data_IF_184593599632
#
_entry.id   IF_184593599632
#
_cell.length_a   1.000
_cell.length_b   1.000
_cell.length_c   1.000
_cell.angle_alpha   90.00
_cell.angle_beta   90.00
_cell.angle_gamma   90.00
#
_symmetry.space_group_name_H-M   'P 1'
#
loop_
_entity.id
_entity.type
_entity.pdbx_description
1 polymer ?
#
# COMPACT_ATOMS: atom_id res chain seq x y z
N UNK A 1 9.38 5.19 21.87
CA UNK A 1 8.84 4.45 21.24
C UNK A 1 7.59 4.13 22.12
N UNK A 2 6.21 4.03 21.00
CA UNK A 2 5.28 3.36 21.19
C UNK A 2 4.92 1.83 21.30
N UNK A 3 4.71 1.41 22.76
CA UNK A 3 4.45 0.01 22.57
C UNK A 3 3.31 -0.40 21.81
N UNK A 4 3.34 -2.31 21.17
CA UNK A 4 2.25 -2.77 20.63
C UNK A 4 1.48 -2.73 20.95
N UNK A 5 0.63 -2.33 22.24
CA UNK A 5 -0.51 -2.19 22.64
C UNK A 5 -1.17 -0.37 22.05
N UNK A 6 -0.04 0.20 22.92
CA UNK A 6 -0.30 1.41 21.99
C UNK A 6 -1.05 1.73 20.60
N UNK A 7 -0.14 1.33 19.91
CA UNK A 7 0.12 1.02 18.67
C UNK A 7 -1.44 1.09 18.22
N UNK A 8 -1.92 -0.12 18.61
CA UNK A 8 -3.34 -0.65 18.73
C UNK A 8 -4.65 -0.14 19.41
N UNK A 9 -3.93 0.33 20.33
CA UNK A 9 -5.17 1.52 21.06
C UNK A 9 -5.48 2.98 20.07
N UNK A 10 -4.11 3.26 19.51
CA UNK A 10 -4.12 4.85 18.90
C UNK A 10 -4.79 4.28 17.03
N UNK A 11 -4.28 3.09 16.88
CA UNK A 11 -5.13 2.92 15.47
C UNK A 11 -6.91 3.03 15.84
N UNK A 12 -7.11 2.22 16.46
CA UNK A 12 -8.43 2.30 16.93
C UNK A 12 -9.28 3.54 16.53
N UNK A 13 -8.15 4.80 17.60
CA UNK A 13 -9.18 6.40 17.42
C UNK A 13 -8.86 6.66 15.66
N UNK A 14 -7.73 6.23 15.04
CA UNK A 14 -7.24 6.52 13.40
C UNK A 14 -8.44 5.92 12.63
N UNK A 15 -8.77 4.51 13.19
CA UNK A 15 -10.40 4.16 12.60
C UNK A 15 -11.42 4.86 12.30
N UNK A 16 -12.04 5.36 13.61
CA UNK A 16 -12.84 6.35 14.10
C UNK A 16 -12.96 7.64 13.48
N UNK A 17 -11.82 8.15 12.95
CA UNK A 17 -11.46 9.73 12.64
C UNK A 17 -11.79 9.19 11.06
N UNK A 18 -11.07 8.06 10.39
CA UNK A 18 -10.89 7.50 8.96
C UNK A 18 -12.56 7.58 8.37
N UNK A 19 -12.92 6.83 9.20
CA UNK A 19 -15.18 6.76 8.45
C UNK A 19 -16.07 7.61 8.89
N UNK A 20 -15.15 8.58 9.39
CA UNK A 20 -16.30 9.81 9.69
C UNK A 20 -15.40 11.44 8.84
N UNK A 21 -14.88 10.61 7.94
CA UNK A 21 -14.38 11.76 7.21
C UNK A 21 -15.77 12.24 6.23
N UNK A 22 -15.66 13.12 5.08
CA UNK A 22 -17.28 13.72 4.21
C UNK A 22 -16.47 12.62 2.90
N UNK A 23 -17.58 11.79 2.22
CA UNK A 23 -16.98 10.91 0.72
C UNK A 23 -16.32 11.94 0.10
N UNK A 24 -16.81 13.21 -0.13
CA UNK A 24 -15.39 14.21 -1.04
C UNK A 24 -13.72 14.37 -0.05
N UNK A 25 -13.37 14.08 1.20
CA UNK A 25 -12.49 14.12 1.58
C UNK A 25 -11.78 13.04 1.57
N UNK A 26 -12.38 12.02 1.36
CA UNK A 26 -12.15 10.77 1.60
C UNK A 26 -11.85 10.22 -0.28
N UNK A 27 -12.46 10.55 -1.09
CA UNK A 27 -11.70 10.86 -2.77
C UNK A 27 -10.63 11.42 -2.72
N UNK A 28 -10.49 12.68 -2.25
CA UNK A 28 -9.19 13.38 -2.40
C UNK A 28 -8.29 13.16 -1.81
N UNK A 29 -8.34 12.95 -0.80
CA UNK A 29 -7.20 12.20 0.09
C UNK A 29 -7.06 10.55 -0.24
N UNK A 30 -8.09 9.53 -0.81
CA UNK A 30 -7.74 8.62 -1.97
C UNK A 30 -6.55 8.87 -3.03
N UNK A 31 -7.05 10.43 -3.94
CA UNK A 31 -6.22 10.57 -5.00
C UNK A 31 -5.18 10.72 -5.01
N UNK A 32 -4.54 11.94 -3.50
CA UNK A 32 -3.46 11.71 -3.68
C UNK A 32 -2.19 10.94 -3.31
N UNK A 33 -3.15 9.70 -2.48
CA UNK A 33 -2.18 8.32 -2.09
C UNK A 33 -2.14 7.90 -3.33
N UNK A 34 -3.21 7.57 -4.21
CA UNK A 34 -2.68 6.89 -5.86
C UNK A 34 -1.94 7.74 -6.07
N UNK A 35 -1.69 8.89 -6.49
CA UNK A 35 -0.87 9.82 -6.82
C UNK A 35 0.66 9.63 -6.77
N UNK A 36 0.98 9.51 -5.15
CA UNK A 36 2.11 9.26 -4.23
C UNK A 36 2.30 8.14 -4.54
N UNK A 37 1.75 6.97 -4.82
CA UNK A 37 2.24 5.43 -5.59
C UNK A 37 2.01 5.12 -7.05
N UNK A 38 1.53 6.05 -7.35
CA UNK A 38 2.05 6.27 -9.09
C UNK A 38 3.67 7.20 -8.85
N UNK A 39 3.90 7.93 -8.53
CA UNK A 39 5.14 8.42 -8.37
C UNK A 39 5.92 7.34 -7.97
N UNK A 40 5.90 6.70 -6.69
CA UNK A 40 7.27 5.62 -6.78
C UNK A 40 6.82 4.14 -7.86
N UNK A 41 5.67 4.16 -8.61
CA UNK A 41 5.88 3.19 -9.52
C UNK A 41 6.98 3.34 -10.72
N UNK A 42 6.61 5.19 -11.33
CA UNK A 42 7.20 5.45 -12.19
C UNK A 42 8.79 5.36 -12.52
N UNK A 43 9.06 6.16 -10.57
CA UNK A 43 10.17 6.38 -10.44
C UNK A 43 11.19 5.13 -10.24
N UNK A 44 10.73 4.40 -9.55
CA UNK A 44 11.12 2.83 -9.26
C UNK A 44 11.89 2.08 -10.73
N UNK A 45 10.34 2.03 -11.91
CA UNK A 45 10.71 1.42 -13.00
C UNK A 45 11.39 2.40 -13.93
N UNK A 46 11.68 3.60 -13.67
CA UNK A 46 12.78 4.24 -14.36
C UNK A 46 14.09 3.88 -13.88
N UNK A 47 13.91 4.13 -12.48
CA UNK A 47 15.69 3.61 -11.85
C UNK A 47 16.40 2.11 -12.43
N UNK A 48 14.63 0.99 -12.21
CA UNK A 48 15.81 0.16 -12.86
C UNK A 48 15.88 -0.50 -14.26
N UNK A 49 15.17 0.43 -15.12
CA UNK A 49 14.52 0.16 -16.61
C UNK A 49 15.60 -0.42 -17.60
N UNK A 50 16.94 0.04 -17.40
CA UNK A 50 18.39 -0.04 -17.85
C UNK A 50 19.33 -0.66 -17.06
N UNK A 51 19.27 -1.50 -15.88
CA UNK A 51 20.07 -1.93 -15.55
C UNK A 51 20.23 -3.75 -16.18
N UNK A 52 20.80 -4.16 -16.55
CA UNK A 52 21.38 -5.69 -17.03
C UNK A 52 20.97 -6.97 -16.03
N UNK A 53 21.35 -6.46 -14.86
CA UNK A 53 21.58 -7.66 -14.10
C UNK A 53 20.15 -7.69 -13.04
N UNK A 54 19.11 -8.71 -13.60
CA UNK A 54 17.87 -8.48 -13.44
C UNK A 54 17.79 -8.40 -11.39
N UNK A 55 18.58 -9.29 -10.74
CA UNK A 55 18.45 -8.98 -9.31
C UNK A 55 18.93 -7.43 -8.79
N UNK A 56 20.08 -7.12 -9.52
CA UNK A 56 20.20 -5.82 -8.83
C UNK A 56 19.30 -4.42 -9.31
N UNK A 57 18.64 -4.81 -10.52
CA UNK A 57 17.39 -3.92 -11.32
C UNK A 57 16.28 -4.26 -10.52
N UNK A 58 15.97 -5.10 -9.85
CA UNK A 58 15.04 -5.36 -9.05
C UNK A 58 15.37 -4.96 -7.49
N UNK A 59 16.67 -4.80 -7.36
CA UNK A 59 16.84 -4.28 -5.68
C UNK A 59 17.05 -2.55 -5.96
N UNK A 60 17.35 -2.38 -6.66
CA UNK A 60 17.07 -0.73 -7.41
C UNK A 60 16.10 -0.60 -7.28
N UNK A 61 15.16 -0.87 -7.96
CA UNK A 61 13.46 -0.29 -8.10
C UNK A 61 12.71 -0.54 -6.91
N UNK A 62 13.24 -1.80 -6.02
CA UNK A 62 12.70 -2.18 -4.63
C UNK A 62 13.15 -0.76 -3.41
N UNK A 63 14.15 -0.18 -3.77
CA UNK A 63 14.79 0.70 -2.72
C UNK A 63 14.34 2.29 -2.74
N UNK A 64 13.88 2.07 -4.39
CA UNK A 64 13.10 3.76 -4.89
C UNK A 64 11.88 3.60 -4.39
N UNK A 65 11.25 2.81 -4.71
CA UNK A 65 9.76 2.80 -4.25
C UNK A 65 8.89 2.72 -2.53
N UNK A 66 9.83 2.47 -2.04
CA UNK A 66 9.40 3.50 -0.58
C UNK A 66 9.18 5.07 -0.19
N UNK A 67 9.66 5.68 -1.34
CA UNK A 67 9.49 6.90 -1.28
C UNK A 67 7.73 7.51 -1.77
N UNK A 68 7.16 6.65 -2.18
CA UNK A 68 5.79 6.45 -2.17
C UNK A 68 4.78 6.26 -1.18
N UNK A 69 5.13 5.48 0.27
CA UNK A 69 4.73 5.43 1.67
C UNK A 69 5.12 6.71 2.28
N UNK A 70 6.34 6.98 2.17
CA UNK A 70 6.55 7.95 2.62
C UNK A 70 5.98 9.20 2.51
N UNK A 71 5.21 9.75 1.42
CA UNK A 71 4.61 10.48 1.16
C UNK A 71 3.12 10.35 1.56
N UNK A 72 2.64 8.93 1.20
CA UNK A 72 1.31 8.76 2.25
C UNK A 72 1.05 9.22 3.52
N UNK A 73 2.11 8.43 4.04
CA UNK A 73 2.01 8.84 5.58
C UNK A 73 2.99 10.02 6.03
N UNK A 74 3.59 10.95 5.32
CA UNK A 74 4.11 12.28 6.24
C UNK A 74 3.13 13.30 5.74
N UNK A 75 2.62 13.31 4.25
CA UNK A 75 1.86 14.62 3.87
C UNK A 75 0.39 14.15 3.84
N UNK A 76 -0.11 13.09 4.62
CA UNK A 76 -1.57 12.53 5.16
C UNK A 76 -2.14 12.31 3.91
N UNK A 77 -2.73 11.17 3.45
CA UNK A 77 -3.12 10.34 2.62
C UNK A 77 -3.98 9.09 2.84
N UNK A 78 -4.99 8.65 2.01
CA UNK A 78 -5.98 7.48 2.15
C UNK A 78 -5.43 6.62 1.66
N UNK A 79 -4.58 5.52 1.89
CA UNK A 79 -4.29 4.38 1.17
C UNK A 79 -5.27 3.18 1.50
N UNK A 80 -6.03 2.57 0.64
CA UNK A 80 -6.91 1.25 0.60
C UNK A 80 -5.90 0.20 1.82
N UNK A 81 -5.00 0.11 1.38
CA UNK A 81 -4.47 -1.23 1.74
C UNK A 81 -3.97 -0.86 3.25
N UNK A 82 -3.50 0.04 3.78
CA UNK A 82 -3.21 0.74 5.05
C UNK A 82 -4.86 0.76 6.19
N UNK A 83 -5.37 1.41 4.85
CA UNK A 83 -7.04 1.04 5.73
C UNK A 83 -7.62 0.11 5.98
N UNK A 84 -7.21 -1.06 5.68
CA UNK A 84 -7.50 -2.69 6.24
C UNK A 84 -7.54 -2.42 7.50
N UNK A 85 -6.76 -2.26 8.10
CA UNK A 85 -6.50 -2.27 9.54
C UNK A 85 -7.44 -1.66 10.50
N UNK A 86 -8.44 -0.61 10.26
CA UNK A 86 -9.92 -0.25 10.37
C UNK A 86 -10.55 -1.39 10.83
N UNK A 87 -10.56 -2.62 11.03
CA UNK A 87 -10.72 -3.72 11.22
C UNK A 87 -10.69 -3.71 12.83
N UNK A 88 -9.35 -3.23 13.33
CA UNK A 88 -9.32 -3.27 14.74
C UNK A 88 -10.54 -2.45 15.26
N UNK A 89 -10.80 -1.42 14.76
CA UNK A 89 -12.14 -0.51 15.40
C UNK A 89 -13.19 -1.48 15.01
N UNK A 90 -13.07 -2.09 14.00
CA UNK A 90 -14.66 -2.49 13.85
C UNK A 90 -14.77 -3.97 15.01
N UNK A 91 -13.55 -4.71 15.32
CA UNK A 91 -13.53 -5.99 16.15
C UNK A 91 -13.59 -5.06 17.82
N UNK A 92 -13.07 -3.71 17.92
CA UNK A 92 -13.21 -3.29 19.39
C UNK A 92 -15.16 -2.58 19.50
N UNK A 93 -15.85 -2.72 18.13
CA UNK A 93 -16.90 -2.31 18.11
C UNK A 93 -16.92 -0.77 18.17
N UNK A 94 -16.43 0.00 17.80
CA UNK A 94 -15.93 1.29 17.51
C UNK A 94 -16.48 2.11 16.42
N UNK A 95 -16.58 1.16 15.25
CA UNK A 95 -17.21 1.62 14.06
C UNK A 95 -17.95 0.10 13.66
N UNK A 96 -18.56 0.76 13.05
CA UNK A 96 -19.38 -0.51 11.97
C UNK A 96 -19.12 -1.01 10.96
N UNK A 97 -18.91 -2.54 10.62
CA UNK A 97 -18.65 -3.04 9.23
C UNK A 97 -18.88 -2.49 8.08
N UNK A 98 -20.37 -1.44 7.91
CA UNK A 98 -21.02 -0.80 6.67
C UNK A 98 -19.58 0.91 6.84
N UNK A 99 -19.43 1.49 7.79
CA UNK A 99 -18.46 2.57 8.16
C UNK A 99 -17.39 1.89 7.10
N UNK A 100 -16.98 0.72 7.53
CA UNK A 100 -15.44 0.51 7.17
C UNK A 100 -15.20 0.05 5.89
N UNK A 101 -16.45 -0.84 5.38
CA UNK A 101 -16.42 -0.85 3.62
C UNK A 101 -17.02 0.17 3.24
N UNK A 102 -17.80 1.47 3.46
CA UNK A 102 -17.82 2.36 2.93
C UNK A 102 -16.85 3.44 2.40
N UNK A 103 -16.18 3.39 3.91
CA UNK A 103 -14.19 3.62 3.70
C UNK A 103 -13.56 3.26 2.81
N UNK A 104 -13.02 1.84 2.74
CA UNK A 104 -12.78 1.28 1.63
C UNK A 104 -13.05 1.74 0.51
N UNK A 105 -14.33 1.81 -0.11
CA UNK A 105 -14.70 2.03 -1.50
C UNK A 105 -15.06 3.19 -2.05
N UNK A 106 -14.58 4.59 -1.14
CA UNK A 106 -14.53 5.47 -1.50
C UNK A 106 -12.59 5.74 -1.83
N UNK A 107 -11.99 5.41 -0.46
CA UNK A 107 -10.83 5.43 -0.46
C UNK A 107 -10.25 4.79 -1.68
N UNK A 108 -10.72 3.53 -2.44
CA UNK A 108 -9.79 2.81 -3.61
C UNK A 108 -10.41 3.13 -4.90
N UNK A 109 -11.74 4.01 -4.87
CA UNK A 109 -11.83 4.64 -5.88
C UNK A 109 -10.51 5.72 -6.04
N UNK A 110 -10.57 7.01 -4.91
CA UNK A 110 -9.77 7.92 -4.89
C UNK A 110 -8.21 7.14 -5.30
N UNK A 111 -8.10 6.30 -4.73
CA UNK A 111 -6.97 5.76 -5.48
C UNK A 111 -6.92 5.03 -6.92
N UNK A 112 -7.65 5.19 -7.38
CA UNK A 112 -7.50 4.30 -8.27
C UNK A 112 -7.54 5.72 -9.82
N UNK A 113 -7.94 6.66 -9.48
CA UNK A 113 -8.62 7.80 -10.06
C UNK A 113 -7.20 8.43 -9.50
N UNK A 114 -6.58 8.61 -8.67
CA UNK A 114 -5.18 9.20 -8.33
C UNK A 114 -3.37 8.40 -9.26
N UNK A 115 -3.66 7.00 -9.84
CA UNK A 115 -2.83 6.45 -9.93
C UNK A 115 -3.30 6.28 -11.42
N UNK A 116 -4.01 6.47 -12.03
CA UNK A 116 -4.76 6.46 -13.22
C UNK A 116 -4.28 8.14 -13.74
N UNK A 117 -4.30 9.38 -13.28
CA UNK A 117 -4.33 10.52 -13.00
C UNK A 117 -2.55 10.72 -13.72
N UNK A 118 -1.80 9.81 -12.68
CA UNK A 118 -0.31 10.11 -13.04
C UNK A 118 0.07 9.27 -13.51
N UNK A 119 -0.34 8.06 -14.80
CA UNK A 119 -0.31 7.04 -15.56
C UNK A 119 -0.47 8.21 -16.80
N UNK A 120 -1.40 8.99 -16.97
CA UNK A 120 -1.71 9.85 -18.28
C UNK A 120 -0.98 11.14 -18.05
N UNK A 121 -0.26 11.79 -17.52
CA UNK A 121 0.62 12.71 -17.35
C UNK A 121 1.94 11.69 -17.60
N UNK A 122 2.30 10.79 -17.55
CA UNK A 122 3.86 10.45 -17.45
C UNK A 122 3.80 9.98 -19.70
N UNK A 123 2.83 8.99 -20.02
CA UNK A 123 2.39 9.12 -21.28
C UNK A 123 2.53 10.37 -21.76
N UNK A 124 1.47 11.22 -21.54
CA UNK A 124 1.22 12.30 -22.46
C UNK A 124 2.73 13.73 -21.76
N UNK A 125 3.28 13.42 -21.02
CA UNK A 125 4.74 13.86 -20.83
C UNK A 125 6.08 13.40 -21.66
N UNK A 126 5.29 12.39 -22.16
CA UNK A 126 6.45 11.69 -23.11
C UNK A 126 7.48 10.99 -22.30
N UNK A 127 7.24 10.90 -21.32
CA UNK A 127 8.39 10.16 -19.53
C UNK A 127 8.88 8.67 -20.51
N UNK A 128 8.30 7.76 -20.84
CA UNK A 128 8.61 6.76 -21.75
C UNK A 128 9.64 6.73 -22.79
N UNK A 129 9.74 7.79 -23.17
CA UNK A 129 11.16 7.99 -24.08
C UNK A 129 12.47 8.32 -23.32
N UNK A 130 12.10 8.14 -22.30
CA UNK A 130 13.67 7.71 -21.54
C UNK A 130 14.70 6.81 -22.08
N UNK A 131 15.91 7.11 -21.90
CA UNK A 131 16.71 5.89 -22.82
C UNK A 131 16.55 5.18 -24.08
N UNK A 132 15.67 6.13 -24.69
CA UNK A 132 15.53 5.87 -26.42
C UNK A 132 15.00 4.46 -26.61
N UNK A 133 13.57 5.07 -25.35
CA UNK A 133 12.14 4.15 -25.79
C UNK A 133 12.41 2.72 -24.54
N UNK A 134 13.44 2.77 -23.93
CA UNK A 134 13.94 1.75 -23.24
C UNK A 134 12.81 1.43 -22.32
N UNK A 135 12.44 2.78 -21.24
CA UNK A 135 11.61 2.80 -20.59
C UNK A 135 10.30 2.77 -20.90
N UNK A 136 9.74 2.98 -22.05
CA UNK A 136 8.42 2.15 -23.01
C UNK A 136 8.22 0.75 -22.49
N UNK A 137 9.28 0.31 -22.94
CA UNK A 137 9.46 -1.51 -22.90
C UNK A 137 9.32 -1.70 -21.41
N UNK A 138 10.09 -1.10 -20.70
CA UNK A 138 9.83 -1.51 -19.08
C UNK A 138 9.10 -1.15 -18.35
N UNK A 139 7.94 -0.14 -18.72
CA UNK A 139 6.43 -0.09 -17.96
C UNK A 139 5.64 -0.87 -18.59
N UNK A 140 5.78 -1.46 -20.23
CA UNK A 140 4.79 -2.88 -20.87
C UNK A 140 5.19 -3.67 -20.56
N UNK A 141 6.47 -3.90 -19.61
CA UNK A 141 6.38 -5.20 -19.42
C UNK A 141 5.84 -5.89 -18.04
N UNK A 142 6.31 -4.86 -17.30
CA UNK A 142 5.94 -4.65 -16.06
C UNK A 142 4.49 -4.91 -15.50
N UNK A 143 3.40 -4.32 -16.40
CA UNK A 143 2.07 -4.35 -16.67
C UNK A 143 1.74 -5.72 -17.22
N UNK A 144 2.50 -6.04 -18.19
CA UNK A 144 2.24 -7.53 -18.59
C UNK A 144 2.58 -8.81 -17.73
N UNK A 145 4.08 -8.68 -16.95
CA UNK A 145 4.14 -9.58 -15.59
C UNK A 145 3.27 -9.85 -14.50
N UNK A 146 2.15 -9.26 -14.57
CA UNK A 146 1.06 -8.78 -13.70
C UNK A 146 -0.22 -9.52 -14.17
N UNK A 147 -0.68 -8.96 -15.53
CA UNK A 147 -1.98 -9.56 -15.93
C UNK A 147 -1.62 -11.34 -16.52
N UNK A 148 -0.41 -11.71 -16.33
CA UNK A 148 0.53 -13.21 -16.99
C UNK A 148 0.13 -13.96 -15.55
N UNK A 149 -0.05 -13.78 -14.28
CA UNK A 149 0.01 -14.29 -13.08
C UNK A 149 -1.43 -14.96 -13.57
N UNK A 150 -1.81 -16.30 -12.70
CA UNK A 150 -2.76 -16.93 -12.99
C UNK A 150 -3.44 -15.80 -11.25
N UNK A 151 -4.92 -16.13 -11.23
CA UNK A 151 -5.65 -15.67 -10.53
C UNK A 151 -5.19 -16.09 -8.69
N UNK A 152 -4.55 -17.84 -9.18
CA UNK A 152 -4.43 -17.71 -7.63
C UNK A 152 -3.09 -17.43 -7.30
N UNK A 153 -2.10 -17.12 -8.22
CA UNK A 153 -0.63 -16.74 -7.98
C UNK A 153 -0.88 -14.83 -7.15
N UNK A 154 -2.00 -14.59 -8.31
CA UNK A 154 -2.33 -12.97 -7.83
C UNK A 154 -2.86 -12.73 -6.24
N UNK A 155 -4.22 -13.15 -5.80
CA UNK A 155 -4.27 -13.16 -5.18
C UNK A 155 -3.17 -13.76 -3.62
N UNK A 156 -2.79 -14.65 -3.67
CA UNK A 156 -1.72 -15.30 -3.00
C UNK A 156 -0.55 -14.18 -2.50
N UNK A 157 0.30 -13.57 -3.97
CA UNK A 157 1.14 -12.19 -3.74
C UNK A 157 0.17 -11.26 -3.38
N UNK A 158 -1.25 -10.76 -3.18
CA UNK A 158 -1.94 -9.79 -2.68
C UNK A 158 -1.71 -10.18 -1.42
N UNK A 159 -1.74 -11.08 -0.89
CA UNK A 159 -1.80 -11.61 0.77
C UNK A 159 -0.41 -11.33 1.46
N UNK A 160 0.08 -11.61 0.33
CA UNK A 160 2.09 -11.38 1.33
C UNK A 160 2.64 -9.97 1.18
N UNK A 161 1.93 -9.37 -0.11
CA UNK A 161 2.44 -8.30 0.64
C UNK A 161 1.18 -7.16 1.50
N UNK A 162 0.55 -7.30 1.84
CA UNK A 162 -0.35 -6.35 2.34
C UNK A 162 -0.47 -6.74 4.20
N UNK A 163 0.27 -8.17 4.02
CA UNK A 163 0.52 -8.40 5.21
C UNK A 163 2.13 -7.05 5.75
N UNK A 164 2.83 -6.86 4.73
CA UNK A 164 3.96 -6.17 4.72
C UNK A 164 3.81 -4.76 4.79
N UNK A 165 2.69 -4.37 3.63
CA UNK A 165 1.70 -2.96 4.19
C UNK A 165 1.47 -2.48 5.23
N UNK A 166 0.73 -3.34 5.83
CA UNK A 166 -0.03 -2.84 6.82
C UNK A 166 1.44 -3.52 7.91
N UNK A 167 2.14 -3.82 8.26
CA UNK A 167 3.05 -3.91 9.46
C UNK A 167 4.06 -2.52 8.96
N UNK A 168 4.11 -2.27 8.02
CA UNK A 168 4.33 -0.61 7.36
C UNK A 168 3.67 0.55 8.14
N UNK A 169 2.81 0.22 8.04
CA UNK A 169 1.70 1.16 8.51
C UNK A 169 2.06 0.95 10.11
N UNK A 170 1.59 -0.18 10.58
CA UNK A 170 1.67 -0.43 12.25
C UNK A 170 3.22 -0.07 12.76
N UNK A 171 4.35 -0.30 12.30
CA UNK A 171 5.62 0.41 12.60
C UNK A 171 5.76 1.66 12.76
N UNK A 172 5.41 2.26 11.62
CA UNK A 172 5.08 3.66 11.69
C UNK A 172 4.36 4.52 12.95
N UNK A 173 3.51 3.76 13.30
CA UNK A 173 3.03 4.36 14.47
C UNK A 173 4.06 4.15 15.62
N UNK A 174 4.70 3.12 15.74
CA UNK A 174 6.15 3.36 16.84
C UNK A 174 6.62 4.65 17.23
N UNK A 175 6.48 4.81 15.92
CA UNK A 175 7.52 5.91 16.07
C UNK A 175 7.26 7.31 16.41
N UNK A 176 7.81 8.11 17.18
CA UNK A 176 7.19 9.68 17.68
C UNK A 176 7.57 10.59 16.50
N UNK A 177 8.78 10.25 16.21
CA UNK A 177 9.20 11.40 15.01
C UNK A 177 9.27 10.88 13.33
N UNK A 178 9.30 11.91 12.45
CA UNK A 178 8.88 11.97 10.64
C UNK A 178 10.09 10.73 10.39
N UNK A 179 11.51 11.06 11.07
CA UNK A 179 12.22 9.92 10.33
C UNK A 179 12.07 8.84 10.79
N UNK A 180 11.50 8.58 12.40
CA UNK A 180 11.51 7.44 12.75
C UNK A 180 10.41 6.73 11.81
N UNK A 181 9.24 7.21 11.44
CA UNK A 181 8.05 6.78 10.53
C UNK A 181 8.84 6.55 9.16
N UNK A 182 10.02 7.55 8.55
CA UNK A 182 10.06 6.72 7.66
C UNK A 182 11.23 6.03 7.49
N UNK A 183 11.75 5.54 8.46
CA UNK A 183 12.83 4.23 8.43
C UNK A 183 12.32 2.96 8.69
N UNK A 184 11.19 3.18 9.62
CA UNK A 184 10.55 1.95 10.03
C UNK A 184 9.38 1.01 8.73
N UNK A 185 9.05 2.53 8.40
CA UNK A 185 7.76 1.92 7.03
C UNK A 185 8.84 1.44 5.53
N UNK A 186 10.13 2.56 5.59
CA UNK A 186 10.67 1.77 4.57
C UNK A 186 11.18 0.27 3.93
N UNK A 187 11.77 -0.56 5.28
CA UNK A 187 11.94 -2.13 5.29
C UNK A 187 10.76 -2.57 4.33
N UNK A 188 9.51 -2.84 5.39
CA UNK A 188 8.58 -3.68 4.78
C UNK A 188 8.26 -3.71 3.06
N UNK A 189 7.96 -2.03 2.87
CA UNK A 189 7.71 -1.79 1.76
C UNK A 189 9.06 -2.17 0.86
N UNK A 190 9.78 -2.00 0.84
CA UNK A 190 11.21 -2.41 0.37
C UNK A 190 11.34 -3.89 -0.16
N UNK A 191 10.93 -4.59 0.98
CA UNK A 191 10.63 -6.25 0.97
C UNK A 191 9.66 -6.65 0.24
N UNK A 192 8.00 -5.93 0.04
CA UNK A 192 7.37 -6.31 -0.79
C UNK A 192 7.71 -6.29 -2.26
N UNK A 193 8.52 -5.49 -2.86
CA UNK A 193 9.08 -5.00 -3.84
C UNK A 193 9.99 -6.06 -4.38
N UNK A 194 10.63 -6.29 -4.32
CA UNK A 194 11.48 -7.01 -3.92
C UNK A 194 11.42 -8.26 -3.93
N UNK A 195 10.44 -8.80 -3.07
CA UNK A 195 9.89 -10.18 -3.62
C UNK A 195 9.17 -10.51 -4.32
N UNK A 196 8.46 -9.40 -5.23
CA UNK A 196 7.77 -9.33 -6.15
C UNK A 196 6.16 -9.57 -5.65
N UNK A 197 5.59 -9.04 -4.66
CA UNK A 197 4.29 -9.34 -4.05
C UNK A 197 3.53 -7.76 -4.67
N UNK A 198 2.27 -8.42 -4.77
CA UNK A 198 1.08 -7.15 -5.49
C UNK A 198 0.47 -6.63 -4.96
N UNK A 199 0.55 -5.09 -4.92
CA UNK A 199 0.05 -4.14 -3.90
C UNK A 199 -0.89 -3.66 -4.78
N UNK A 200 -2.23 -3.51 -5.17
CA UNK A 200 -3.19 -3.58 -5.85
C UNK A 200 -3.45 -1.51 -6.04
N UNK A 201 -2.96 -0.67 -5.31
CA UNK A 201 -2.95 0.04 -5.77
C UNK A 201 -1.40 1.44 -6.39
N UNK A 202 -0.24 -0.01 -6.34
CA UNK A 202 0.63 0.39 -6.87
C UNK A 202 0.27 -0.34 -8.65
N UNK A 203 -0.80 -1.28 -8.68
CA UNK A 203 -0.90 -2.37 -9.84
C UNK A 203 -2.06 -1.58 -10.43
N UNK A 204 -2.49 -0.51 -10.14
CA UNK A 204 -3.77 0.51 -10.49
C UNK A 204 -2.95 1.43 -11.62
N UNK A 205 -1.52 1.83 -11.11
CA UNK A 205 -0.77 2.76 -12.08
C UNK A 205 0.03 1.92 -13.01
N UNK A 206 0.32 0.83 -12.40
CA UNK A 206 1.29 0.00 -13.33
C UNK A 206 0.20 -0.58 -14.51
N UNK A 207 -0.97 -1.26 -14.31
CA UNK A 207 -2.14 -1.20 -15.53
C UNK A 207 -2.37 -0.26 -16.33
N UNK A 208 -2.80 1.10 -15.93
CA UNK A 208 -3.12 1.83 -16.78
C UNK A 208 -2.29 2.45 -17.21
N UNK A 209 -0.91 2.53 -16.90
CA UNK A 209 0.33 3.29 -17.47
C UNK A 209 0.69 2.62 -18.67
N UNK A 210 0.84 0.95 -18.37
CA UNK A 210 1.21 -0.05 -18.92
C UNK A 210 -0.03 0.00 -20.50
N UNK A 211 -0.99 -0.35 -20.24
CA UNK A 211 -2.16 -0.56 -21.49
C UNK A 211 -1.66 1.38 -22.48
N UNK A 212 -1.75 2.40 -21.87
CA UNK A 212 -1.71 3.82 -22.09
C UNK A 212 -0.13 3.26 -23.34
N UNK A 213 0.51 3.42 -22.23
CA UNK A 213 2.07 3.18 -23.24
C UNK A 213 2.08 2.30 -24.47
N UNK A 214 1.14 0.73 -24.12
CA UNK A 214 1.42 0.03 -25.39
C UNK A 214 1.16 0.56 -26.60
N UNK A 215 -0.23 1.13 -26.35
CA UNK A 215 -1.06 1.69 -27.24
C UNK A 215 -0.24 3.21 -27.77
N UNK A 216 0.30 3.92 -27.21
CA UNK A 216 0.91 5.06 -27.97
C UNK A 216 2.47 4.82 -27.99
N UNK A 217 2.90 3.76 -28.06
CA UNK A 217 4.28 3.38 -28.46
C UNK A 217 4.23 2.33 -29.70
N UNK A 218 2.88 1.90 -29.63
CA UNK A 218 2.29 0.34 -30.48
C UNK A 218 3.32 -0.76 -30.29
N UNK A 219 3.80 -1.08 -29.03
CA UNK A 219 4.09 -2.26 -28.17
C UNK A 219 3.48 -3.11 -28.00
N UNK A 220 3.33 -4.53 -28.65
CA UNK A 220 2.33 -5.90 -28.78
C UNK A 220 2.63 -6.39 -27.08
N UNK A 221 1.03 -6.25 -26.59
CA UNK A 221 1.87 -7.38 -25.60
C UNK A 221 0.01 -7.85 -25.72
N UNK A 222 -0.03 -9.12 -25.73
CA UNK A 222 -1.36 -9.49 -26.04
C UNK A 222 -2.18 -10.27 -24.63
N UNK A 223 -1.29 -10.23 -23.75
CA UNK A 223 -2.17 -10.52 -21.98
C UNK A 223 -2.49 -8.98 -21.90
N UNK A 224 -1.61 -8.01 -22.14
CA UNK A 224 -1.86 -6.56 -21.72
C UNK A 224 -3.57 -6.10 -22.33
N UNK A 225 -4.64 -6.47 -21.32
CA UNK A 225 -5.62 -6.19 -21.99
C UNK A 225 -6.71 -5.41 -20.64
N UNK A 226 -7.10 -4.64 -20.89
CA UNK A 226 -8.37 -4.02 -20.04
C UNK A 226 -8.77 -5.06 -18.75
N UNK A 227 -9.25 -6.14 -19.23
CA UNK A 227 -10.20 -7.38 -18.84
C UNK A 227 -9.03 -7.92 -18.14
N UNK A 228 -8.00 -8.48 -18.71
CA UNK A 228 -7.05 -9.22 -17.69
C UNK A 228 -6.44 -8.06 -16.44
N UNK A 229 -6.57 -7.19 -16.89
CA UNK A 229 -5.51 -6.30 -16.31
C UNK A 229 -7.05 -5.57 -14.91
N UNK A 230 -8.13 -5.63 -15.33
CA UNK A 230 -8.75 -5.25 -13.93
C UNK A 230 -9.32 -6.49 -13.77
N UNK A 231 -10.29 -7.40 -13.94
CA UNK A 231 -10.61 -8.95 -13.83
C UNK A 231 -9.70 -10.01 -13.32
N UNK A 232 -8.78 -10.69 -13.99
CA UNK A 232 -7.64 -11.35 -13.79
C UNK A 232 -6.52 -10.83 -12.99
N UNK A 233 -6.45 -9.53 -12.72
CA UNK A 233 -4.91 -9.52 -11.91
C UNK A 233 -5.49 -8.20 -10.84
N UNK A 234 -6.03 -7.20 -11.19
CA UNK A 234 -6.84 -6.67 -9.96
C UNK A 234 -7.47 -7.09 -8.93
N UNK A 235 -8.37 -7.65 -9.16
CA UNK A 235 -9.18 -7.79 -8.49
C UNK A 235 -9.20 -8.75 -7.08
N UNK A 236 -8.43 -9.78 -7.95
CA UNK A 236 -7.61 -11.23 -7.23
C UNK A 236 -6.81 -10.43 -6.16
N UNK A 237 -6.01 -9.64 -6.62
CA UNK A 237 -4.78 -8.91 -5.77
C UNK A 237 -5.20 -7.95 -4.87
N UNK A 238 -6.64 -7.20 -5.37
CA UNK A 238 -7.24 -6.57 -3.91
C UNK A 238 -7.47 -7.26 -3.05
N UNK A 239 -8.57 -8.49 -3.01
CA UNK A 239 -9.31 -9.52 -1.84
C UNK A 239 -7.91 -10.61 -1.62
N UNK A 240 -6.64 -10.54 -2.03
CA UNK A 240 -5.77 -11.24 -1.47
C UNK A 240 -5.18 -10.19 -0.02
N UNK A 241 -5.23 -8.62 -0.43
CA UNK A 241 -4.45 -7.61 -0.03
C UNK A 241 -5.69 -7.47 1.77
N UNK A 242 -6.75 -7.38 1.18
CA UNK A 242 -7.88 -7.33 2.01
C UNK A 242 -7.65 -8.67 3.13
N UNK A 243 -7.33 -9.93 2.95
CA UNK A 243 -6.99 -11.08 3.44
C UNK A 243 -5.82 -10.74 4.24
N UNK A 244 -4.52 -10.13 3.56
CA UNK A 244 -3.09 -10.10 4.05
C UNK A 244 -3.22 -8.84 5.19
N UNK A 245 -4.12 -7.78 5.51
CA UNK A 245 -4.03 -6.63 5.85
C UNK A 245 -5.27 -6.55 7.04
N UNK A 246 -6.21 -7.14 7.13
CA UNK A 246 -7.53 -7.26 7.89
C UNK A 246 -7.69 -7.98 8.50
N UNK A 247 -7.57 -9.20 7.91
CA UNK A 247 -7.90 -10.75 8.18
C UNK A 247 -6.67 -11.00 8.91
N UNK A 248 -5.32 -10.87 8.36
CA UNK A 248 -4.06 -11.94 9.44
C UNK A 248 -3.29 -10.72 10.60
N UNK A 249 -3.08 -9.61 9.78
CA UNK A 249 -2.07 -8.52 10.39
C UNK A 249 -3.32 -7.66 11.31
N UNK A 250 -4.68 -6.85 10.97
CA UNK A 250 -5.83 -6.56 11.95
C UNK A 250 -6.04 -7.49 12.63
N UNK A 251 -6.80 -8.62 12.02
CA UNK A 251 -7.16 -9.29 13.54
C UNK A 251 -5.88 -10.08 14.14
N UNK A 252 -5.16 -10.83 14.00
CA UNK A 252 -3.97 -11.36 14.35
C UNK A 252 -3.40 -10.38 15.86
N UNK A 253 -3.35 -9.31 14.90
CA UNK A 253 -3.22 -7.83 16.43
C UNK A 253 -3.79 -7.63 17.62
N UNK A 254 -4.81 -7.69 17.03
CA UNK A 254 -6.36 -7.73 17.42
C UNK A 254 -6.49 -8.97 19.09
N UNK A 255 -6.19 -9.70 18.38
CA UNK A 255 -6.17 -11.25 19.39
C UNK A 255 -5.17 -10.53 20.44
N UNK A 256 -3.97 -10.69 19.62
CA UNK A 256 -2.34 -10.73 20.62
C UNK A 256 -2.40 -9.34 21.82
N UNK A 257 -3.69 -8.22 21.44
CA UNK A 257 -2.98 -7.30 22.17
C UNK A 257 -4.24 -6.60 22.51
N UNK A 258 -5.58 -6.87 22.30
CA UNK A 258 -6.53 -6.12 22.30
C UNK A 258 -7.77 -6.84 23.29
N UNK A 259 -7.37 -8.48 22.50
CA UNK A 259 -8.84 -9.42 22.75
C UNK A 259 -8.42 -9.86 24.52
N UNK A 260 -9.93 -9.70 25.00
CA UNK A 260 -9.56 -9.41 26.71
C UNK A 260 -8.82 -8.78 27.49
N UNK A 261 -8.39 -7.86 26.99
CA UNK A 261 -7.24 -6.79 27.31
C UNK A 261 -8.73 -5.33 27.98
N UNK A 262 -8.67 -5.65 29.19
CA UNK A 262 -9.59 -4.14 29.66
C UNK A 262 -9.06 -3.40 29.07
N UNK A 263 -9.86 -2.00 28.49
CA UNK A 263 -10.40 -1.06 27.99
C UNK A 263 -10.40 -0.10 29.29
N UNK A 264 -9.18 -0.34 30.55
CA UNK A 264 -9.48 0.74 31.48
C UNK A 264 -8.52 1.84 30.94
N UNK A 265 -9.03 3.17 31.49
CA UNK A 265 -8.32 4.51 31.41
C UNK A 265 -7.24 4.90 32.39
N UNK A 266 -7.36 3.51 33.74
CA UNK A 266 -6.34 3.62 34.58
C UNK A 266 -5.09 2.64 34.54
N UNK A 267 -4.68 2.27 33.36
CA UNK A 267 -3.75 1.85 32.45
C UNK A 267 -1.87 2.45 33.32
N UNK A 268 -2.00 3.29 33.57
CA UNK A 268 -0.72 4.11 33.82
C UNK A 268 0.32 3.55 34.85
N UNK A 269 0.01 3.19 35.72
CA UNK A 269 0.94 1.96 36.65
C UNK A 269 1.44 0.73 36.29
N UNK A 270 0.92 0.28 35.54
CA UNK A 270 1.15 -1.11 34.71
C UNK A 270 2.10 -0.68 33.53
N UNK A 271 1.63 0.16 32.93
CA UNK A 271 2.39 0.62 31.67
C UNK A 271 3.64 1.17 32.13
N UNK A 272 3.78 2.02 33.59
CA UNK A 272 4.95 1.95 34.01
C UNK A 272 5.98 1.63 34.34
N UNK A 273 5.80 0.23 35.01
CA UNK A 273 6.56 -0.55 35.29
C UNK A 273 7.16 -1.42 34.20
N UNK A 274 6.00 -1.69 33.09
CA UNK A 274 6.88 -2.17 31.64
C UNK A 274 7.91 -1.29 31.05
N UNK A 275 7.30 -0.16 30.75
CA UNK A 275 8.79 0.89 30.54
C UNK A 275 9.87 1.03 31.30
N UNK A 276 9.50 0.90 32.41
CA UNK A 276 11.32 0.92 33.55
C UNK A 276 11.36 -0.60 33.60
N UNK A 277 11.59 -1.44 33.22
CA UNK A 277 11.66 -3.39 32.81
C UNK A 277 12.88 -2.56 31.58
N UNK A 278 11.53 -2.10 30.67
CA UNK A 278 12.31 -1.87 29.21
C UNK A 278 13.74 -1.13 29.27
N UNK A 279 13.78 -0.20 30.10
CA UNK A 279 15.17 0.66 29.83
C UNK A 279 15.87 0.02 31.10
N UNK A 280 15.65 -1.04 31.85
CA UNK A 280 16.99 -1.62 32.30
C UNK A 280 17.59 -2.79 31.50
N UNK A 281 17.65 -2.96 30.38
CA UNK A 281 17.70 -4.03 29.44
C UNK A 281 18.27 -3.34 27.91
#
# INVERSE_FOLDING_TARGET
MHSPLEIARNYIEVGIHKVNLSIFKTILLGFFAGMFIGFAGIASTTASSTIGIASVAKLVGAAVFPAGMAMVLVAGSELFTGNNLIILAVLEKKVTVWKMLKNWLFVYIGNFLGAAFVAVLVVVGRTPDLFGEQLAQAIVNAATARTNLSVGEAFVRGILCNILVCIAVWMSFAAKRVSGKLLTSYWPVMLFVLCGFEHSIADMYFGVCGLLTAQAYGITAESLTWFNFLVKALLPITLGNIVGGAGIVGCGYWLAYLHRTPYSADTTAAEQEEIDIAEEY
#
